data_IF_758404536793
#
_entry.id   IF_758404536793
#
_cell.length_a   1.000
_cell.length_b   1.000
_cell.length_c   1.000
_cell.angle_alpha   90.00
_cell.angle_beta   90.00
_cell.angle_gamma   90.00
#
_symmetry.space_group_name_H-M   'P 1'
#
loop_
_entity.id
_entity.type
_entity.pdbx_description
1 polymer ?
#
# COMPACT_ATOMS: atom_id res chain seq x y z
N UNK A 1 10.96 6.25 -7.76
CA UNK A 1 9.97 6.08 -7.19
C UNK A 1 9.85 7.50 -6.41
N UNK A 2 10.69 7.94 -6.06
CA UNK A 2 11.06 9.44 -4.77
C UNK A 2 9.96 10.10 -4.76
N UNK A 3 9.67 10.45 -5.98
CA UNK A 3 8.70 11.74 -6.34
C UNK A 3 7.04 11.28 -5.89
N UNK A 4 6.87 9.56 -5.94
CA UNK A 4 5.19 9.20 -5.68
C UNK A 4 5.57 9.04 -4.01
N UNK A 5 6.87 8.67 -3.46
CA UNK A 5 6.45 8.36 -1.96
C UNK A 5 6.41 9.89 -1.16
N UNK A 6 6.84 10.83 -2.09
CA UNK A 6 7.16 12.44 -1.28
C UNK A 6 5.40 12.85 -1.49
N UNK A 7 4.72 12.48 -2.57
CA UNK A 7 3.35 13.16 -2.40
C UNK A 7 2.87 12.11 -1.52
N UNK A 8 2.66 11.17 -1.63
CA UNK A 8 2.05 10.13 0.10
C UNK A 8 1.98 10.61 0.77
N UNK A 9 3.82 11.61 1.17
CA UNK A 9 3.58 11.63 2.50
C UNK A 9 3.23 13.51 3.12
N UNK A 10 3.26 14.11 1.49
CA UNK A 10 3.05 15.21 1.76
C UNK A 10 1.35 15.12 1.86
N UNK A 11 0.57 14.86 1.37
CA UNK A 11 -1.15 14.33 1.86
C UNK A 11 -0.89 14.05 3.22
N UNK A 12 -0.10 12.91 4.07
CA UNK A 12 -0.73 12.46 5.01
C UNK A 12 0.09 13.75 5.81
N UNK A 13 1.21 14.34 5.65
CA UNK A 13 1.82 15.53 6.51
C UNK A 13 0.54 16.77 6.26
N UNK A 14 -0.17 16.70 5.74
CA UNK A 14 -1.20 18.39 5.53
C UNK A 14 -2.51 17.61 6.28
N UNK A 15 -2.61 16.21 6.75
CA UNK A 15 -4.05 16.01 7.90
C UNK A 15 -3.40 15.99 9.09
N UNK A 16 -4.30 15.85 10.52
CA UNK A 16 -4.39 15.78 11.56
C UNK A 16 -4.58 14.23 11.86
N UNK A 17 -4.63 13.28 10.68
CA UNK A 17 -5.32 12.19 11.07
C UNK A 17 -4.42 11.09 12.07
N UNK A 18 -5.13 10.39 12.91
CA UNK A 18 -4.79 9.56 14.39
C UNK A 18 -5.06 7.82 13.63
N UNK A 19 -6.20 7.59 13.20
CA UNK A 19 -6.72 6.77 12.52
C UNK A 19 -6.07 5.92 11.59
N UNK A 20 -5.58 4.57 11.24
CA UNK A 20 -4.46 4.15 10.43
C UNK A 20 -4.98 3.71 9.46
N UNK A 21 -6.93 4.01 9.18
CA UNK A 21 -7.32 4.22 7.99
C UNK A 21 -7.40 5.13 7.22
N UNK A 22 -7.31 6.21 7.99
CA UNK A 22 -7.53 7.90 7.36
C UNK A 22 -5.80 7.88 7.06
N UNK A 23 -4.75 7.52 7.38
CA UNK A 23 -3.33 7.89 7.48
C UNK A 23 -2.89 6.74 5.79
N UNK A 24 -3.78 5.60 5.87
CA UNK A 24 -4.22 4.60 4.38
C UNK A 24 -4.35 5.13 3.66
N UNK A 25 -5.65 6.10 3.40
CA UNK A 25 -6.33 6.59 2.61
C UNK A 25 -5.75 7.85 2.28
N UNK A 26 -5.05 8.82 2.56
CA UNK A 26 -4.32 9.52 2.31
C UNK A 26 -3.31 9.23 1.58
N UNK A 27 -2.15 8.57 1.92
CA UNK A 27 -1.20 7.76 1.43
C UNK A 27 -0.91 7.31 -0.16
N UNK A 28 -2.84 6.67 0.05
CA UNK A 28 -3.19 5.68 -1.43
C UNK A 28 -3.14 6.66 -2.12
N UNK A 29 -3.68 8.42 -1.80
CA UNK A 29 -4.45 9.25 -2.64
C UNK A 29 -2.98 9.88 -2.89
N UNK A 30 -2.20 10.43 -1.87
CA UNK A 30 -0.92 10.91 -2.07
C UNK A 30 -0.01 10.17 -3.53
N UNK A 31 0.20 9.19 -3.36
CA UNK A 31 0.51 7.92 -4.38
C UNK A 31 0.43 8.08 -5.75
N UNK A 32 -1.38 8.02 -5.69
CA UNK A 32 -1.81 7.81 -7.19
C UNK A 32 -1.44 9.34 -7.50
N UNK A 33 -1.71 10.37 -7.17
CA UNK A 33 -1.79 11.58 -7.76
C UNK A 33 -0.23 11.85 -8.50
N UNK A 34 0.66 11.99 -7.50
CA UNK A 34 2.32 11.92 -7.52
C UNK A 34 2.55 10.96 -8.10
N UNK A 35 2.29 9.75 -9.31
CA UNK A 35 2.44 8.51 -9.70
C UNK A 35 3.34 8.64 -10.66
N UNK A 36 4.55 8.28 -10.70
CA UNK A 36 5.48 8.85 -11.78
C UNK A 36 6.43 7.28 -12.76
N UNK A 37 6.17 6.81 -13.48
CA UNK A 37 6.23 6.08 -14.20
C UNK A 37 5.66 4.63 -13.67
N UNK A 38 5.90 3.43 -14.63
CA UNK A 38 5.31 2.50 -14.07
C UNK A 38 5.43 1.65 -12.42
N UNK A 39 6.46 1.56 -11.78
CA UNK A 39 6.64 1.49 -10.88
C UNK A 39 5.93 2.57 -9.89
N UNK A 40 5.90 4.16 -10.15
CA UNK A 40 5.33 4.59 -9.15
C UNK A 40 3.92 4.08 -9.21
N UNK A 41 3.13 4.00 -10.40
CA UNK A 41 1.78 3.36 -10.79
C UNK A 41 1.75 2.19 -9.93
N UNK A 42 2.60 0.85 -9.63
CA UNK A 42 2.78 -0.01 -9.01
C UNK A 42 2.60 0.35 -7.55
N UNK A 43 3.34 1.42 -7.06
CA UNK A 43 3.81 1.40 -5.85
C UNK A 43 2.30 2.24 -5.20
N UNK A 44 1.27 2.92 -6.14
CA UNK A 44 0.06 3.16 -5.64
C UNK A 44 -1.13 2.62 -5.56
N UNK A 45 -0.66 1.37 -6.13
CA UNK A 45 -1.78 0.24 -6.16
C UNK A 45 -1.61 -0.43 -4.90
N UNK A 46 0.23 -0.48 -4.31
CA UNK A 46 -0.03 -1.37 -3.19
C UNK A 46 -0.76 -0.61 -1.95
N UNK A 47 -0.25 0.95 -2.06
CA UNK A 47 -0.93 1.85 -0.81
C UNK A 47 -2.61 1.58 -0.90
N UNK A 48 -3.29 1.59 -2.12
CA UNK A 48 -4.39 1.82 -2.22
C UNK A 48 -5.01 0.28 -2.02
N UNK A 49 -4.64 -0.69 -2.03
CA UNK A 49 -4.51 -2.24 -1.17
C UNK A 49 -5.00 -2.39 0.29
N UNK A 50 -3.68 -2.14 0.42
CA UNK A 50 -3.20 -1.62 1.65
C UNK A 50 -4.78 -1.04 2.33
N UNK A 51 -4.69 0.24 2.37
CA UNK A 51 -5.80 1.21 2.72
C UNK A 51 -7.39 0.75 2.65
N UNK A 52 -7.41 -0.33 0.99
CA UNK A 52 -8.65 -1.16 1.50
C UNK A 52 -9.27 -2.02 2.45
N UNK A 53 -7.71 -2.70 2.94
CA UNK A 53 -8.21 -3.90 3.76
C UNK A 53 -8.06 -3.14 5.53
N UNK A 54 -7.78 -1.50 5.76
CA UNK A 54 -7.43 -1.74 6.76
C UNK A 54 -8.76 -0.16 6.88
N UNK A 55 -10.10 0.06 5.98
CA UNK A 55 -10.85 0.74 5.87
C UNK A 55 -11.65 0.84 7.59
N UNK A 56 -12.00 1.75 8.10
CA UNK A 56 -12.78 1.76 9.07
C UNK A 56 -11.73 1.80 10.72
N UNK A 57 -10.62 1.31 10.40
CA UNK A 57 -9.80 1.07 11.63
C UNK A 57 -9.00 2.21 12.15
N UNK A 58 -9.27 2.39 13.27
CA UNK A 58 -8.52 3.18 14.07
C UNK A 58 -6.76 2.52 14.35
N UNK A 59 -6.83 1.29 14.64
CA UNK A 59 -5.18 1.23 14.83
C UNK A 59 -5.41 -0.88 14.23
N UNK A 60 -4.44 -1.85 14.16
CA UNK A 60 -4.23 -2.78 13.56
C UNK A 60 -4.28 -3.67 14.79
N UNK A 61 -4.59 -5.20 14.56
CA UNK A 61 -4.04 -6.50 14.89
C UNK A 61 -2.93 -7.05 14.59
N UNK A 62 -1.99 -7.82 14.81
CA UNK A 62 -0.79 -8.71 14.15
C UNK A 62 -1.73 -9.21 12.78
N UNK A 63 -3.14 -9.98 13.17
CA UNK A 63 -3.23 -10.59 11.57
C UNK A 63 -4.07 -9.08 10.42
N UNK A 64 -5.02 -8.10 11.19
CA UNK A 64 -5.16 -7.34 10.29
C UNK A 64 -3.88 -6.29 9.73
N UNK A 65 -3.22 -6.47 9.87
CA UNK A 65 -1.70 -5.52 9.88
C UNK A 65 -1.38 -7.22 8.41
N UNK A 66 -1.42 -7.78 8.39
CA UNK A 66 -1.09 -9.14 7.76
C UNK A 66 -1.54 -9.51 6.87
N UNK A 67 -3.49 -9.03 6.89
CA UNK A 67 -3.99 -9.01 5.85
C UNK A 67 -4.12 -7.62 5.01
N UNK A 68 -3.56 -6.93 5.48
CA UNK A 68 -3.52 -5.53 4.75
C UNK A 68 -2.10 -5.49 4.01
N UNK A 69 -1.57 -6.02 3.96
CA UNK A 69 -0.04 -6.88 2.94
C UNK A 69 -0.75 -7.23 2.35
N UNK A 70 -1.26 -8.68 2.67
CA UNK A 70 -1.41 -9.97 1.54
C UNK A 70 -2.46 -9.04 0.20
N UNK A 71 -3.71 -8.06 1.24
CA UNK A 71 -4.05 -6.73 0.10
C UNK A 71 -3.57 -5.75 -0.29
N UNK A 72 -2.39 -5.52 -0.11
CA UNK A 72 -1.71 -4.63 -1.10
C UNK A 72 -0.59 -5.29 -1.76
N UNK A 73 -0.64 -6.79 -2.04
CA UNK A 73 0.30 -7.30 -2.91
C UNK A 73 -0.81 -7.40 -4.11
N UNK A 74 -2.03 -8.43 -3.92
CA UNK A 74 -2.94 -8.33 -4.49
C UNK A 74 -3.66 -7.23 -5.35
N UNK A 75 -3.54 -5.93 -4.96
CA UNK A 75 -3.91 -5.17 -6.11
C UNK A 75 -2.85 -4.79 -6.80
N UNK A 76 -1.29 -4.79 -6.31
CA UNK A 76 -0.66 -4.22 -7.34
C UNK A 76 -0.07 -5.43 -8.74
N UNK A 77 -0.46 -6.75 -8.08
CA UNK A 77 -0.49 -7.32 -9.23
C UNK A 77 -1.84 -7.77 -10.06
N UNK A 78 -3.17 -7.37 -9.93
CA UNK A 78 -3.97 -6.96 -10.53
C UNK A 78 -4.43 -5.85 -11.00
N UNK A 79 -3.13 -4.99 -10.87
CA UNK A 79 -2.86 -3.71 -11.50
C UNK A 79 -1.88 -3.73 -12.81
N UNK A 80 -1.06 -4.84 -12.92
CA UNK A 80 -0.54 -5.03 -14.16
C UNK A 80 -0.73 -5.94 -14.91
N UNK A 81 -0.30 -5.70 -16.34
CA UNK A 81 -1.15 -6.99 -17.31
C UNK A 81 -0.14 -8.30 -17.09
N UNK A 82 1.20 -7.84 -17.28
CA UNK A 82 2.00 -9.07 -16.83
C UNK A 82 2.82 -8.82 -15.62
N UNK A 83 2.36 -9.45 -14.74
CA UNK A 83 3.45 -9.67 -13.95
C UNK A 83 4.46 -10.41 -13.52
N UNK A 84 6.16 -9.44 -13.13
CA UNK A 84 7.04 -9.97 -13.16
C UNK A 84 7.70 -10.66 -11.85
N UNK A 85 7.80 -11.71 -11.63
CA UNK A 85 8.51 -11.62 -10.22
C UNK A 85 10.13 -11.44 -10.59
N UNK A 86 10.54 -11.20 -9.34
CA UNK A 86 11.78 -10.44 -9.21
C UNK A 86 11.93 -8.90 -9.29
N UNK A 87 10.68 -8.83 -8.86
CA UNK A 87 10.46 -6.87 -8.81
C UNK A 87 9.75 -6.84 -7.36
N UNK A 88 9.27 -5.43 -7.53
CA UNK A 88 8.44 -4.81 -6.11
C UNK A 88 7.11 -5.90 -5.93
N UNK A 89 6.56 -6.52 -7.06
CA UNK A 89 5.56 -7.53 -6.40
C UNK A 89 5.93 -8.79 -5.55
N UNK A 90 7.30 -9.26 -6.31
CA UNK A 90 7.54 -10.48 -5.43
C UNK A 90 7.91 -10.11 -3.95
N UNK A 91 8.14 -8.74 -4.02
CA UNK A 91 8.98 -8.38 -2.63
C UNK A 91 7.06 -8.26 -1.33
N UNK A 92 6.34 -7.60 -2.08
CA UNK A 92 4.98 -7.29 -1.50
C UNK A 92 4.29 -8.68 -1.50
N UNK A 93 4.57 -9.64 -2.24
CA UNK A 93 3.80 -11.08 -2.22
C UNK A 93 4.78 -11.61 -0.95
N UNK A 94 5.81 -11.74 -1.22
CA UNK A 94 6.71 -12.18 0.28
C UNK A 94 6.54 -11.65 1.16
N UNK A 95 6.41 -10.37 1.55
CA UNK A 95 6.02 -9.94 2.87
C UNK A 95 4.79 -10.18 2.94
N UNK A 96 3.68 -9.67 2.18
CA UNK A 96 2.38 -10.59 3.19
C UNK A 96 2.31 -12.32 3.39
N UNK A 97 2.91 -12.85 2.44
CA UNK A 97 3.26 -14.33 3.17
C UNK A 97 3.75 -14.63 4.77
N UNK A 98 5.04 -13.68 4.61
CA UNK A 98 6.01 -13.70 5.97
C UNK A 98 5.37 -12.86 7.10
N UNK A 99 4.09 -12.05 6.87
CA UNK A 99 2.96 -11.19 7.90
C UNK A 99 2.39 -12.35 8.34
N UNK A 100 1.43 -13.33 7.04
CA UNK A 100 0.21 -13.96 7.75
C UNK A 100 0.69 -15.34 8.26
N UNK A 101 2.57 -15.44 8.15
CA UNK A 101 3.14 -16.75 9.00
C UNK A 101 3.28 -16.02 10.62
N UNK A 102 3.68 -14.62 11.00
CA UNK A 102 3.95 -14.54 11.67
C UNK A 102 2.46 -13.97 12.74
N UNK A 103 1.78 -13.59 12.30
CA UNK A 103 0.32 -12.64 12.58
C UNK A 103 -0.14 -13.89 13.77
#
# INVERSE_FOLDING_TARGET
MLLTLQSAVEDVKESNAAEVSKIAKLASHGSLMGARGNSGVILSQIFRGFARAVEGKASLTPAELAAGFEEAANAAYRAVNKPTEGTILTVAREAGRAAATAA
#
